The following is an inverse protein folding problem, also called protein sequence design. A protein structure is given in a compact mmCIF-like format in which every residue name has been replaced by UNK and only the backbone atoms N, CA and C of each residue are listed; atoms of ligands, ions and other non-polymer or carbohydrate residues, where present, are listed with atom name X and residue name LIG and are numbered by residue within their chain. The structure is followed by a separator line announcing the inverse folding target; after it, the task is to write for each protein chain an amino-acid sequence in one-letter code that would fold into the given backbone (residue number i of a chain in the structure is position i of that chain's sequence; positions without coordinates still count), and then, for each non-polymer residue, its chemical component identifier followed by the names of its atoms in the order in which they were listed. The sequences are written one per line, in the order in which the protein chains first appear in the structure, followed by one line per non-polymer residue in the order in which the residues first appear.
data_IF_514050177179
#
_entry.id   IF_514050177179
#
_cell.length_a   1.000
_cell.length_b   1.000
_cell.length_c   1.000
_cell.angle_alpha   90.00
_cell.angle_beta   90.00
_cell.angle_gamma   90.00
#
_symmetry.space_group_name_H-M   'P 1'
#
loop_
_entity.id
_entity.type
_entity.pdbx_description
1 polymer ?
#
# COMPACT_ATOMS: atom_id res chain seq x y z
N UNK A 1 -17.64 -42.98 21.78
CA UNK A 1 -18.00 -41.97 21.40
C UNK A 1 -17.53 -40.82 22.29
N UNK A 2 -16.84 -40.67 24.07
CA UNK A 2 -16.61 -39.55 24.86
C UNK A 2 -15.18 -38.96 23.76
N UNK A 3 -14.20 -40.29 23.61
CA UNK A 3 -12.93 -39.74 22.88
C UNK A 3 -12.87 -38.64 21.84
N UNK A 4 -14.11 -38.42 21.09
CA UNK A 4 -14.39 -37.76 19.80
C UNK A 4 -15.10 -36.54 20.07
N UNK A 5 -15.91 -36.52 21.19
CA UNK A 5 -16.34 -35.21 21.86
C UNK A 5 -15.06 -34.47 23.07
N UNK A 6 -14.15 -35.11 23.32
CA UNK A 6 -13.14 -34.09 23.31
C UNK A 6 -12.11 -33.68 22.50
N UNK A 7 -11.73 -34.36 21.46
CA UNK A 7 -10.92 -33.97 20.64
C UNK A 7 -11.60 -32.70 19.86
N UNK A 8 -12.96 -32.87 19.68
CA UNK A 8 -13.74 -31.56 18.65
C UNK A 8 -14.13 -30.31 19.82
N UNK A 9 -13.81 -30.56 21.10
CA UNK A 9 -13.77 -29.41 21.75
C UNK A 9 -12.45 -28.92 22.09
N UNK A 10 -11.33 -29.56 22.25
CA UNK A 10 -9.69 -28.76 21.88
C UNK A 10 -9.68 -28.45 20.95
N UNK A 11 -10.19 -28.90 19.56
CA UNK A 11 -9.66 -28.71 18.36
C UNK A 11 -10.31 -27.33 17.71
N UNK A 12 -11.84 -26.80 18.54
CA UNK A 12 -12.53 -25.61 18.54
C UNK A 12 -12.03 -24.51 19.47
N UNK A 13 -10.78 -25.12 20.12
CA UNK A 13 -10.50 -24.02 21.32
C UNK A 13 -8.89 -23.10 20.50
N UNK A 14 -8.75 -24.11 19.22
CA UNK A 14 -7.06 -23.98 18.99
C UNK A 14 -7.85 -22.93 17.39
N UNK A 15 -9.04 -21.99 17.02
CA UNK A 15 -9.10 -21.42 16.37
C UNK A 15 -10.06 -20.57 16.51
N UNK A 16 -10.13 -19.78 17.67
CA UNK A 16 -10.65 -18.57 18.43
C UNK A 16 -9.81 -17.41 18.77
N UNK A 17 -10.12 -16.53 17.26
CA UNK A 17 -9.40 -15.45 17.69
C UNK A 17 -9.13 -15.14 19.17
N UNK A 18 -8.34 -15.00 19.91
CA UNK A 18 -7.67 -14.43 21.58
C UNK A 18 -8.47 -12.97 21.46
N UNK A 19 -7.93 -11.81 20.47
CA UNK A 19 -8.21 -10.50 20.48
C UNK A 19 -8.56 -9.69 19.05
N UNK A 20 -9.30 -9.21 19.11
CA UNK A 20 -9.18 -7.90 18.18
C UNK A 20 -8.36 -7.33 18.16
N UNK A 21 -7.98 -6.37 16.72
CA UNK A 21 -7.51 -5.89 16.77
C UNK A 21 -7.61 -4.90 16.00
N UNK A 22 -7.33 -3.25 16.63
CA UNK A 22 -8.20 -1.92 16.08
C UNK A 22 -6.81 -1.08 15.06
N UNK A 23 -6.99 -0.45 14.21
CA UNK A 23 -6.19 0.75 13.42
C UNK A 23 -6.34 1.76 14.84
N UNK A 24 -5.63 2.02 15.84
CA UNK A 24 -5.25 3.40 16.42
C UNK A 24 -5.16 5.07 16.00
N UNK A 25 -4.40 4.72 14.80
CA UNK A 25 -3.87 6.34 14.30
C UNK A 25 -2.77 5.73 12.98
N UNK A 26 -3.10 6.87 11.97
CA UNK A 26 -2.27 6.92 10.99
C UNK A 26 -1.32 8.45 10.88
N UNK A 27 -0.40 7.88 10.57
CA UNK A 27 0.59 9.08 9.88
C UNK A 27 1.06 8.68 8.47
N UNK A 28 1.27 9.92 7.94
CA UNK A 28 1.90 9.90 6.51
C UNK A 28 2.78 11.25 6.44
N UNK A 29 3.62 11.03 5.44
CA UNK A 29 4.63 11.70 4.92
C UNK A 29 4.14 11.81 3.15
N UNK A 30 4.82 12.97 2.90
CA UNK A 30 5.37 13.19 1.22
C UNK A 30 6.02 13.85 1.08
N UNK A 31 6.93 14.08 0.38
CA UNK A 31 7.93 15.17 0.39
C UNK A 31 7.79 16.36 -0.26
N UNK A 32 8.64 17.57 -0.18
CA UNK A 32 7.86 19.06 -0.33
C UNK A 32 7.98 19.22 -2.10
N UNK A 33 9.07 18.66 -2.95
CA UNK A 33 9.35 18.94 -4.19
C UNK A 33 7.92 18.31 -4.97
N UNK A 34 7.06 19.27 -5.45
CA UNK A 34 6.58 19.38 -6.65
C UNK A 34 7.27 18.82 -8.18
N UNK A 35 6.34 17.54 -9.02
CA UNK A 35 6.83 17.66 -10.35
C UNK A 35 5.73 17.38 -10.35
N UNK A 36 5.30 18.57 -11.48
CA UNK A 36 4.09 18.08 -12.47
C UNK A 36 4.66 17.48 -13.93
N UNK A 37 3.53 17.25 -14.16
CA UNK A 37 3.44 15.86 -15.22
C UNK A 37 3.64 16.47 -16.52
N UNK A 38 3.15 17.60 -17.06
CA UNK A 38 3.86 18.29 -18.18
C UNK A 38 5.52 18.45 -18.27
N UNK A 39 5.91 18.95 -17.00
CA UNK A 39 7.02 18.73 -17.08
C UNK A 39 8.14 17.76 -17.92
N UNK A 40 7.68 16.53 -16.87
CA UNK A 40 7.72 15.27 -17.51
C UNK A 40 7.62 14.83 -19.10
N UNK A 41 6.82 15.25 -19.55
CA UNK A 41 6.36 15.24 -21.11
C UNK A 41 6.94 16.16 -21.63
N UNK A 42 7.45 17.57 -21.28
CA UNK A 42 8.38 18.43 -22.24
C UNK A 42 9.69 17.97 -21.88
N UNK A 43 10.14 17.38 -20.86
CA UNK A 43 11.91 16.81 -20.77
C UNK A 43 11.94 15.57 -21.89
N UNK A 44 10.76 15.09 -21.95
CA UNK A 44 10.89 13.65 -22.70
C UNK A 44 10.77 13.71 -24.08
N UNK A 45 10.61 15.10 -24.77
CA UNK A 45 10.12 15.68 -25.55
C UNK A 45 9.13 14.83 -26.70
N UNK A 46 8.01 14.69 -26.06
CA UNK A 46 6.98 13.66 -26.56
C UNK A 46 6.67 13.89 -28.03
N UNK A 47 6.24 15.29 -28.34
CA UNK A 47 5.91 15.41 -29.92
C UNK A 47 7.07 15.33 -30.50
N UNK A 48 8.26 15.81 -30.42
CA UNK A 48 9.10 15.88 -31.20
C UNK A 48 10.21 14.64 -31.64
N UNK A 49 10.09 14.11 -30.31
CA UNK A 49 11.12 12.66 -30.03
C UNK A 49 10.18 11.32 -29.88
N UNK A 50 9.31 11.27 -29.29
CA UNK A 50 8.04 10.24 -29.36
C UNK A 50 7.09 10.04 -30.13
N UNK A 51 6.54 11.33 -30.86
CA UNK A 51 5.62 11.25 -31.52
C UNK A 51 4.18 11.71 -31.18
N UNK A 52 4.33 11.77 -29.54
CA UNK A 52 3.13 11.36 -28.55
C UNK A 52 2.28 12.94 -28.26
N UNK A 53 1.12 12.84 -28.26
CA UNK A 53 0.86 14.33 -28.07
C UNK A 53 1.15 14.81 -26.59
N UNK A 54 1.00 16.30 -26.05
CA UNK A 54 1.52 16.54 -24.99
C UNK A 54 -0.19 16.32 -24.16
N UNK A 55 -0.07 16.38 -22.64
CA UNK A 55 -1.41 16.42 -22.00
C UNK A 55 -1.44 14.59 -22.12
N UNK A 56 -0.81 13.70 -22.92
CA UNK A 56 -1.24 12.68 -23.03
C UNK A 56 -1.04 11.65 -21.25
N UNK A 57 -0.61 11.89 -20.71
CA UNK A 57 -0.31 11.39 -18.99
C UNK A 57 -1.24 11.92 -18.43
N UNK A 58 -1.49 12.82 -18.21
CA UNK A 58 -2.53 13.13 -16.99
C UNK A 58 -3.85 13.20 -18.00
N UNK A 59 -4.06 12.85 -19.57
CA UNK A 59 -5.37 12.35 -19.71
C UNK A 59 -5.73 10.57 -19.50
N UNK A 60 -4.56 9.77 -19.60
CA UNK A 60 -4.70 8.43 -19.41
C UNK A 60 -4.68 8.39 -18.05
N UNK A 61 -4.14 8.77 -16.91
CA UNK A 61 -4.07 8.79 -15.68
C UNK A 61 -4.68 9.39 -14.84
N UNK A 62 -4.95 10.46 -14.85
CA UNK A 62 -5.63 11.94 -14.10
C UNK A 62 -4.88 12.51 -13.64
N UNK A 63 -3.22 12.05 -13.17
CA UNK A 63 -2.10 12.41 -12.50
C UNK A 63 -1.55 13.85 -13.31
N UNK A 64 -1.41 14.81 -12.44
CA UNK A 64 -1.12 16.05 -12.98
C UNK A 64 0.24 16.59 -12.15
N UNK A 65 0.57 16.11 -11.10
CA UNK A 65 1.69 15.99 -10.43
C UNK A 65 2.05 15.13 -9.47
N UNK A 66 3.19 14.82 -9.27
CA UNK A 66 3.47 14.03 -7.63
C UNK A 66 4.63 14.88 -6.91
N UNK A 67 4.70 13.60 -5.81
CA UNK A 67 6.03 14.13 -4.90
C UNK A 67 7.37 13.60 -5.20
N UNK A 68 8.00 14.31 -5.21
CA UNK A 68 9.87 13.50 -5.43
C UNK A 68 10.85 13.88 -4.06
N UNK A 69 11.28 13.04 -3.39
CA UNK A 69 12.46 13.52 -2.58
C UNK A 69 13.50 13.82 -2.93
N UNK A 70 14.39 14.30 -2.28
CA UNK A 70 15.89 14.64 -2.56
C UNK A 70 16.17 13.26 -3.14
N UNK A 71 17.76 13.47 -4.09
CA UNK A 71 18.26 12.26 -4.60
C UNK A 71 18.47 11.15 -3.62
N UNK A 72 19.10 11.74 -2.30
CA UNK A 72 19.44 10.95 -1.65
C UNK A 72 18.45 10.38 -0.65
N UNK A 73 17.40 10.64 -0.25
CA UNK A 73 16.36 10.22 0.55
C UNK A 73 15.94 8.63 0.10
N UNK A 74 16.08 7.81 1.44
CA UNK A 74 15.69 6.54 1.43
C UNK A 74 14.37 5.98 1.87
N UNK A 75 14.05 5.11 1.73
CA UNK A 75 12.91 4.63 1.85
C UNK A 75 12.67 4.53 3.51
N UNK A 76 13.03 4.38 4.26
CA UNK A 76 13.06 4.20 5.98
C UNK A 76 12.84 5.98 6.19
N UNK A 77 13.52 6.63 5.53
CA UNK A 77 13.67 8.36 5.78
C UNK A 77 11.92 8.67 5.84
N UNK A 78 11.60 8.20 4.39
CA UNK A 78 9.87 8.66 4.61
C UNK A 78 9.11 7.57 5.48
N UNK A 79 9.66 6.47 5.30
CA UNK A 79 8.39 5.38 6.86
C UNK A 79 8.42 6.22 8.15
N UNK A 80 9.96 6.52 8.39
CA UNK A 80 10.05 7.12 10.02
C UNK A 80 9.55 8.69 10.10
N UNK A 81 9.73 9.74 9.06
CA UNK A 81 8.65 10.67 9.37
C UNK A 81 7.46 10.39 9.27
N UNK A 82 6.40 9.66 8.67
CA UNK A 82 5.03 9.21 9.22
C UNK A 82 4.96 8.27 10.61
N UNK A 83 5.51 7.70 10.32
CA UNK A 83 5.68 6.62 11.63
C UNK A 83 5.70 7.48 12.87
N UNK A 84 6.59 8.72 12.71
CA UNK A 84 6.38 9.87 14.21
C UNK A 84 5.36 10.21 14.21
N UNK A 85 4.89 10.79 13.62
CA UNK A 85 2.77 11.17 13.03
C UNK A 85 2.11 10.43 13.22
N UNK A 86 2.45 8.87 13.25
CA UNK A 86 1.25 8.00 14.09
C UNK A 86 1.63 7.56 14.89
N UNK A 87 2.69 7.40 15.69
CA UNK A 87 2.76 7.61 16.90
C UNK A 87 2.68 8.30 17.86
N UNK A 88 2.79 9.99 17.33
CA UNK A 88 2.29 11.29 17.66
C UNK A 88 0.79 11.27 17.84
N UNK A 89 -0.30 10.23 17.17
CA UNK A 89 -1.54 10.36 17.28
C UNK A 89 -2.03 9.39 17.94
N UNK A 90 -1.33 8.47 18.17
CA UNK A 90 -1.35 7.14 19.32
C UNK A 90 -1.70 7.50 20.36
N UNK A 91 -0.88 8.72 20.99
CA UNK A 91 -0.97 9.27 22.27
C UNK A 91 -2.08 9.45 22.73
N UNK A 92 -2.80 10.34 22.11
CA UNK A 92 -3.86 10.86 22.37
C UNK A 92 -5.20 10.01 22.79
N UNK A 93 -4.62 8.32 22.21
CA UNK A 93 -5.17 7.52 22.88
C UNK A 93 -4.40 6.51 23.65
N UNK A 94 -4.09 7.22 24.83
CA UNK A 94 -2.71 6.68 25.27
C UNK A 94 -1.61 5.16 25.07
N UNK A 95 -1.61 5.38 23.63
CA UNK A 95 -0.79 4.46 23.47
C UNK A 95 0.61 5.27 23.27
N UNK A 96 1.96 5.38 23.47
CA UNK A 96 3.62 5.49 23.00
C UNK A 96 4.29 5.01 22.24
N UNK A 97 5.39 4.99 22.05
CA UNK A 97 6.85 4.68 21.49
C UNK A 97 6.67 3.47 22.31
N UNK A 98 6.69 3.18 23.57
CA UNK A 98 7.50 1.72 24.34
C UNK A 98 6.26 0.97 24.14
N UNK A 99 4.92 1.16 23.55
CA UNK A 99 4.23 0.49 23.80
C UNK A 99 4.31 -0.91 22.63
N UNK A 100 5.05 -0.10 21.60
CA UNK A 100 5.05 -0.85 20.28
C UNK A 100 6.01 -2.33 20.55
N UNK A 101 5.90 -3.38 20.69
CA UNK A 101 6.48 -4.22 20.47
C UNK A 101 6.56 -5.25 19.03
N UNK A 102 5.77 -4.45 18.10
CA UNK A 102 6.12 -5.36 16.71
C UNK A 102 6.40 -3.94 15.84
N UNK A 103 7.08 -3.98 14.91
CA UNK A 103 7.39 -2.97 13.51
C UNK A 103 7.57 -4.28 12.55
N UNK A 104 6.63 -3.82 11.76
CA UNK A 104 6.47 -4.20 10.17
C UNK A 104 6.43 -3.40 9.01
N UNK A 105 7.85 -3.40 8.66
CA UNK A 105 8.24 -1.95 7.28
C UNK A 105 7.44 -3.08 5.88
N UNK A 106 6.52 -2.53 5.73
CA UNK A 106 5.57 -2.85 4.96
C UNK A 106 5.87 -2.13 2.84
N UNK A 107 6.87 -2.31 2.49
CA UNK A 107 7.48 -1.84 1.15
C UNK A 107 7.56 -2.49 0.16
N UNK A 108 7.81 -2.58 -1.36
CA UNK A 108 8.20 -2.30 -2.01
C UNK A 108 9.93 -2.27 -2.46
N UNK A 109 9.86 -1.22 -1.64
CA UNK A 109 11.53 -0.35 -1.67
C UNK A 109 12.18 -0.92 -0.39
N UNK A 110 13.60 -0.99 -0.39
CA UNK A 110 14.33 -1.73 0.91
C UNK A 110 15.86 -0.85 0.45
N UNK A 111 16.30 0.00 1.85
CA UNK A 111 17.64 0.83 1.47
C UNK A 111 18.91 -0.29 1.30
N UNK A 112 19.27 -1.52 1.38
CA UNK A 112 19.45 -2.33 1.41
C UNK A 112 19.17 -3.66 1.63
N UNK A 113 20.00 -4.60 0.90
CA UNK A 113 19.64 -5.73 0.91
C UNK A 113 19.67 -6.78 2.00
N UNK A 114 20.38 -6.57 3.29
CA UNK A 114 20.54 -7.44 4.11
C UNK A 114 21.34 -6.41 5.38
N UNK A 115 20.46 -6.28 6.36
CA UNK A 115 19.15 -6.72 7.17
C UNK A 115 18.34 -6.36 6.60
N UNK A 116 16.78 -6.55 7.27
CA UNK A 116 15.68 -6.42 7.07
C UNK A 116 15.91 -4.81 7.47
N UNK A 117 15.24 -3.71 6.40
CA UNK A 117 15.04 -3.05 6.06
C UNK A 117 13.61 -1.44 7.89
N UNK A 118 13.00 -3.01 8.22
CA UNK A 118 12.59 -2.64 9.69
C UNK A 118 13.67 -2.61 11.13
N UNK A 119 14.96 -3.19 10.47
CA UNK A 119 15.72 -2.74 11.39
C UNK A 119 16.50 -1.18 11.99
N UNK A 120 16.09 -0.58 10.79
CA UNK A 120 16.72 0.80 10.15
C UNK A 120 16.19 2.05 10.78
N UNK A 121 14.98 1.13 10.79
CA UNK A 121 13.04 1.89 11.12
C UNK A 121 13.28 1.98 12.56
N UNK A 122 13.95 0.28 13.47
CA UNK A 122 13.53 0.55 14.77
C UNK A 122 14.56 1.07 15.41
N UNK A 123 15.65 2.10 14.65
CA UNK A 123 16.95 2.38 15.14
C UNK A 123 16.28 4.01 15.28
N UNK A 124 16.12 4.32 13.86
CA UNK A 124 15.59 5.39 13.83
C UNK A 124 14.19 6.41 14.89
N UNK A 125 13.59 5.03 14.66
CA UNK A 125 12.47 5.54 15.79
C UNK A 125 13.09 5.03 17.19
N UNK A 126 14.25 4.51 17.82
CA UNK A 126 14.66 4.69 19.39
C UNK A 126 13.49 3.80 19.94
N UNK A 127 13.01 2.90 19.17
CA UNK A 127 12.39 1.12 19.72
C UNK A 127 13.18 0.12 20.19
N UNK A 128 13.31 0.40 21.50
CA UNK A 128 14.21 -1.26 21.53
C UNK A 128 13.72 -2.43 22.00
N UNK A 129 12.48 -2.52 22.13
CA UNK A 129 11.89 -3.93 22.42
C UNK A 129 11.03 -4.10 21.33
N UNK A 130 11.01 -4.71 20.25
CA UNK A 130 10.04 -4.64 19.51
C UNK A 130 10.99 -5.35 18.58
N UNK A 131 10.25 -7.21 18.01
CA UNK A 131 10.23 -7.86 17.37
C UNK A 131 9.18 -6.76 16.19
N UNK A 132 11.11 -7.14 14.79
CA UNK A 132 11.28 -6.40 13.32
C UNK A 132 11.09 -7.86 12.17
N UNK A 133 10.29 -7.09 11.49
CA UNK A 133 9.98 -7.73 9.94
C UNK A 133 9.43 -6.87 8.49
N UNK A 134 10.58 -7.54 7.69
CA UNK A 134 9.96 -6.95 6.42
C UNK A 134 8.68 -7.75 5.73
N UNK A 135 7.80 -6.85 5.37
CA UNK A 135 6.51 -7.65 4.84
C UNK A 135 6.60 -6.95 3.25
N UNK A 136 6.90 -8.10 2.19
CA UNK A 136 6.98 -7.05 0.81
C UNK A 136 5.70 -7.77 -0.55
N UNK A 137 4.58 -7.16 -0.71
CA UNK A 137 3.96 -8.02 -1.84
C UNK A 137 3.83 -6.35 -2.88
N UNK A 138 5.08 -6.18 -3.30
CA UNK A 138 4.05 -4.78 -3.89
C UNK A 138 3.80 -3.39 -3.73
N UNK A 139 2.56 -3.29 -4.07
CA UNK A 139 1.43 -2.50 -3.96
C UNK A 139 0.51 -2.73 -2.53
N UNK A 140 0.37 -3.62 -2.57
CA UNK A 140 0.18 -4.32 -1.48
C UNK A 140 0.74 -4.90 -0.05
N UNK A 141 1.88 -4.41 0.25
CA UNK A 141 2.61 -5.01 1.05
C UNK A 141 2.04 -4.13 2.95
N UNK A 142 1.62 -3.04 2.65
CA UNK A 142 0.57 -2.04 3.67
C UNK A 142 -0.20 -3.03 4.08
N UNK A 143 -1.05 -3.41 3.57
CA UNK A 143 -2.64 -4.21 4.07
C UNK A 143 -2.09 -5.34 4.11
N UNK A 144 -0.98 -5.94 3.85
CA UNK A 144 -0.65 -7.47 4.58
C UNK A 144 0.43 -7.21 5.35
N UNK A 145 0.98 -6.05 5.83
CA UNK A 145 1.19 -6.00 7.19
C UNK A 145 0.05 -5.58 8.13
N UNK A 146 -0.99 -4.82 7.69
CA UNK A 146 -2.05 -4.86 8.76
C UNK A 146 -2.58 -6.41 8.85
N UNK A 147 -2.81 -7.34 7.86
CA UNK A 147 -3.50 -8.19 8.51
C UNK A 147 -2.20 -9.16 9.17
N UNK A 148 -0.81 -9.14 8.76
CA UNK A 148 -0.26 -9.82 10.04
C UNK A 148 0.04 -9.40 11.50
N UNK A 149 -0.05 -7.76 11.15
CA UNK A 149 -0.32 -7.35 13.10
C UNK A 149 -1.61 -7.96 13.37
N UNK A 150 -2.72 -7.78 12.76
CA UNK A 150 -4.01 -8.05 13.02
C UNK A 150 -3.92 -9.70 13.51
N UNK A 151 -3.20 -10.77 12.66
CA UNK A 151 -2.89 -11.99 13.18
C UNK A 151 -1.90 -11.86 14.12
N UNK A 152 -0.81 -11.79 14.16
CA UNK A 152 -0.06 -11.65 15.44
C UNK A 152 -0.62 -11.48 17.08
N UNK A 153 -1.32 -10.18 16.67
CA UNK A 153 -2.09 -9.65 17.91
C UNK A 153 -3.41 -10.18 18.38
N UNK A 154 -3.59 -11.06 17.36
CA UNK A 154 -5.11 -11.97 17.65
C UNK A 154 -4.59 -13.24 18.49
N UNK A 155 -3.56 -13.50 17.87
CA UNK A 155 -2.91 -14.78 18.49
C UNK A 155 -2.21 -14.41 19.88
N UNK A 156 -2.05 -13.06 20.56
CA UNK A 156 -1.43 -12.88 21.36
C UNK A 156 0.25 -12.69 21.28
N UNK A 157 0.77 -13.27 20.04
CA UNK A 157 2.48 -12.84 19.71
C UNK A 157 2.89 -11.11 20.07
N UNK A 158 1.84 -10.31 19.61
CA UNK A 158 2.43 -9.04 19.86
C UNK A 158 0.71 -8.24 20.84
N UNK A 159 1.22 -6.85 21.26
CA UNK A 159 0.26 -6.17 21.90
C UNK A 159 -0.04 -5.09 20.84
N UNK A 160 0.88 -4.40 20.47
CA UNK A 160 0.83 -3.04 19.60
C UNK A 160 1.44 -3.42 18.30
N UNK A 161 1.53 -3.08 17.25
CA UNK A 161 2.11 -3.34 15.81
C UNK A 161 2.44 -1.65 15.68
N UNK A 162 3.43 -1.43 15.05
CA UNK A 162 3.14 -0.35 13.93
C UNK A 162 3.91 -0.71 13.01
N UNK A 163 3.07 -0.73 11.74
CA UNK A 163 2.92 -1.25 10.60
C UNK A 163 3.33 0.18 9.98
N UNK A 164 4.27 0.10 8.78
CA UNK A 164 4.94 1.50 8.33
C UNK A 164 5.66 1.23 6.61
N UNK A 165 5.57 2.01 5.60
CA UNK A 165 6.16 1.91 4.73
C UNK A 165 7.04 3.55 4.44
N UNK A 166 7.80 3.28 3.11
CA UNK A 166 8.40 4.29 2.96
C UNK A 166 8.69 3.63 1.25
N UNK A 167 7.88 4.69 0.29
CA UNK A 167 8.44 4.38 -1.17
C UNK A 167 9.20 5.38 -2.07
N UNK A 168 10.14 5.48 -1.85
CA UNK A 168 11.14 6.08 -3.38
C UNK A 168 10.76 5.94 -4.72
N UNK A 169 10.04 5.56 -5.14
CA UNK A 169 9.78 5.03 -6.46
C UNK A 169 10.16 5.91 -7.74
N UNK A 170 10.01 7.18 -7.18
CA UNK A 170 10.61 8.43 -8.42
C UNK A 170 12.17 7.56 -9.17
N UNK A 171 12.87 6.60 -8.43
CA UNK A 171 14.22 6.56 -8.43
C UNK A 171 14.33 5.42 -9.75
N UNK A 172 12.88 5.19 -9.77
CA UNK A 172 12.01 3.73 -10.59
C UNK A 172 12.02 4.02 -12.06
N UNK A 173 11.27 5.39 -12.17
CA UNK A 173 10.42 5.82 -13.27
C UNK A 173 11.88 6.32 -14.37
N UNK A 174 11.62 5.89 -15.60
CA UNK A 174 12.92 6.13 -16.36
C UNK A 174 12.62 7.73 -17.22
N UNK A 175 12.72 8.73 -16.87
CA UNK A 175 13.12 10.10 -17.55
C UNK A 175 13.85 10.32 -18.38
N UNK A 176 14.15 9.27 -18.86
CA UNK A 176 15.38 9.46 -20.75
C UNK A 176 14.63 8.19 -21.53
N UNK A 177 13.69 8.02 -21.53
CA UNK A 177 13.37 7.33 -22.68
C UNK A 177 13.46 7.72 -23.73
N UNK A 178 14.02 7.28 -24.83
CA UNK A 178 14.83 7.59 -25.72
C UNK A 178 14.23 7.39 -27.07
N UNK A 179 13.11 6.16 -27.76
CA UNK A 179 12.44 5.45 -28.33
C UNK A 179 10.67 5.44 -28.20
N UNK A 180 10.16 5.54 -28.89
CA UNK A 180 8.62 5.28 -29.08
C UNK A 180 8.30 4.03 -28.65
N UNK A 181 9.03 2.60 -28.88
CA UNK A 181 9.01 1.72 -28.55
C UNK A 181 9.10 1.12 -26.80
N UNK A 182 10.31 2.16 -26.44
CA UNK A 182 10.45 1.86 -25.07
C UNK A 182 9.44 2.26 -23.94
N UNK A 183 8.52 3.28 -24.33
CA UNK A 183 7.14 4.15 -24.22
C UNK A 183 6.53 3.36 -23.37
N UNK A 184 5.78 2.52 -23.93
CA UNK A 184 4.69 1.19 -23.53
C UNK A 184 4.90 0.97 -22.02
N UNK A 185 6.19 -0.21 -22.31
CA UNK A 185 6.20 -0.53 -20.51
C UNK A 185 7.15 0.08 -19.93
N UNK A 186 7.25 1.51 -19.84
CA UNK A 186 8.24 2.11 -19.26
C UNK A 186 6.67 3.05 -19.04
N UNK A 187 5.77 3.55 -19.38
CA UNK A 187 4.45 4.38 -18.72
C UNK A 187 4.40 4.47 -17.65
N UNK A 188 3.70 3.45 -16.78
CA UNK A 188 3.47 3.34 -15.65
C UNK A 188 4.56 4.02 -14.36
N UNK A 189 5.83 3.93 -14.91
CA UNK A 189 7.11 4.46 -13.98
C UNK A 189 7.00 6.04 -14.04
N UNK A 190 6.18 6.42 -15.11
CA UNK A 190 6.34 7.96 -15.05
C UNK A 190 5.21 8.71 -14.44
N UNK A 191 4.88 8.14 -13.24
CA UNK A 191 3.54 8.93 -11.97
C UNK A 191 4.24 8.18 -11.26
N UNK A 192 5.39 7.37 -11.00
CA UNK A 192 5.38 6.69 -9.69
C UNK A 192 6.04 7.90 -8.70
N UNK A 193 5.74 8.02 -7.82
CA UNK A 193 6.24 8.62 -6.73
C UNK A 193 6.68 8.67 -5.33
N UNK A 194 7.45 9.57 -4.40
CA UNK A 194 7.72 9.42 -3.16
C UNK A 194 6.40 9.74 -2.45
N UNK A 195 6.61 8.80 -0.98
CA UNK A 195 5.20 8.74 0.34
C UNK A 195 5.93 7.68 0.76
N UNK A 196 5.45 7.92 2.18
CA UNK A 196 5.57 7.71 3.31
C UNK A 196 4.05 6.93 4.03
N UNK A 197 3.97 6.06 4.84
CA UNK A 197 2.70 5.87 5.43
C UNK A 197 2.99 5.20 7.02
N UNK A 198 2.11 5.01 7.98
CA UNK A 198 2.34 4.03 8.63
C UNK A 198 1.03 4.15 9.58
N UNK A 199 0.60 3.29 10.38
CA UNK A 199 -0.47 2.90 11.22
C UNK A 199 0.06 2.08 12.31
N UNK A 200 -0.57 2.86 13.73
CA UNK A 200 -0.34 2.04 15.13
C UNK A 200 -1.43 1.33 15.30
N UNK A 201 -1.30 -0.20 15.04
CA UNK A 201 -2.41 -1.39 15.58
C UNK A 201 -2.09 -1.72 17.02
N UNK A 202 -3.49 -1.61 17.83
CA UNK A 202 -3.33 -2.76 19.20
C UNK A 202 -4.32 -3.46 19.15
N UNK A 203 -4.55 -4.45 20.37
CA UNK A 203 -5.99 -4.58 20.83
C UNK A 203 -6.98 -4.01 20.33
N UNK A 204 -8.28 -4.42 20.29
CA UNK A 204 -9.39 -4.01 20.66
C UNK A 204 -10.27 -3.90 21.31
N UNK A 205 -10.84 -3.14 22.52
CA UNK A 205 -12.34 -3.68 23.49
C UNK A 205 -13.21 -3.44 22.29
N UNK A 206 -14.02 -4.24 23.28
CA UNK A 206 -15.59 -4.55 22.59
C UNK A 206 -16.67 -3.57 21.51
N UNK A 207 -16.35 -2.09 22.37
CA UNK A 207 -16.87 -1.25 21.66
C UNK A 207 -16.26 0.09 21.01
N UNK A 208 -15.02 -0.52 20.29
CA UNK A 208 -14.31 -0.20 19.75
C UNK A 208 -13.89 -0.66 18.06
N UNK A 209 -13.39 0.31 17.32
CA UNK A 209 -13.10 -0.43 16.35
C UNK A 209 -12.56 -0.95 15.99
N UNK A 210 -12.30 -2.21 14.99
CA UNK A 210 -11.71 -3.38 14.52
C UNK A 210 -11.97 -3.96 13.32
N UNK A 211 -10.66 -4.43 12.99
CA UNK A 211 -11.02 -5.43 11.62
C UNK A 211 -11.62 -6.47 12.10
N UNK A 212 -12.48 -6.66 10.53
CA UNK A 212 -13.97 -7.39 10.82
C UNK A 212 -12.95 -8.92 9.81
N UNK A 213 -13.14 -8.79 8.51
CA UNK A 213 -13.10 -9.51 7.71
C UNK A 213 -11.45 -8.68 6.46
N UNK A 214 -10.50 -10.08 6.42
CA UNK A 214 -9.66 -10.10 5.29
C UNK A 214 -9.54 -10.90 4.14
N UNK A 215 -9.21 -10.61 2.83
CA UNK A 215 -9.23 -11.44 1.70
C UNK A 215 -8.33 -10.94 0.89
N UNK A 216 -7.53 -12.18 0.78
CA UNK A 216 -5.85 -12.10 -0.20
C UNK A 216 -5.70 -12.65 -1.31
N UNK A 217 -5.97 -12.82 -2.69
CA UNK A 217 -5.73 -13.81 -3.77
C UNK A 217 -4.12 -13.57 -4.34
N UNK A 218 -3.91 -14.14 -5.10
CA UNK A 218 -2.72 -14.31 -5.79
C UNK A 218 -2.73 -14.87 -6.76
N UNK A 219 -1.89 -14.22 -7.77
CA UNK A 219 -2.20 -15.01 -9.47
C UNK A 219 -0.73 -15.39 -9.83
N UNK A 220 0.28 -15.91 -9.14
CA UNK A 220 1.64 -15.70 -9.76
C UNK A 220 2.51 -15.89 -11.11
N UNK A 221 1.64 -16.91 -12.07
CA UNK A 221 1.77 -17.10 -13.18
C UNK A 221 2.15 -15.50 -14.05
N UNK A 222 1.16 -14.14 -13.17
CA UNK A 222 1.55 -13.11 -13.59
C UNK A 222 2.44 -12.45 -13.49
N UNK A 223 3.39 -12.68 -12.30
CA UNK A 223 4.57 -12.17 -12.01
C UNK A 223 5.12 -10.80 -12.93
N UNK A 224 4.96 -11.44 -14.23
CA UNK A 224 5.94 -10.43 -15.53
C UNK A 224 5.54 -9.39 -15.30
N UNK A 225 4.05 -9.30 -15.34
CA UNK A 225 3.32 -7.89 -16.06
C UNK A 225 3.73 -6.83 -15.28
N UNK A 226 4.63 -6.59 -14.41
CA UNK A 226 5.51 -5.39 -13.66
C UNK A 226 6.55 -5.75 -12.90
N UNK A 227 7.38 -5.51 -13.20
CA UNK A 227 8.34 -5.67 -12.83
C UNK A 227 10.03 -4.42 -12.33
N UNK A 228 10.09 -5.15 -11.27
CA UNK A 228 11.90 -4.10 -11.19
C UNK A 228 12.61 -5.02 -11.31
N UNK A 229 13.93 -5.32 -11.81
CA UNK A 229 14.21 -6.71 -11.95
C UNK A 229 16.04 -6.55 -11.36
N UNK A 230 16.31 -5.31 -10.99
CA UNK A 230 17.79 -5.00 -10.45
C UNK A 230 17.70 -5.38 -8.93
N UNK A 231 18.68 -5.76 -8.20
CA UNK A 231 18.89 -5.94 -7.00
C UNK A 231 18.56 -7.79 -6.51
N UNK A 232 17.89 -8.76 -7.58
CA UNK A 232 17.86 -9.71 -7.16
C UNK A 232 18.36 -10.92 -7.85
N UNK A 233 18.55 -11.97 -7.06
CA UNK A 233 19.48 -12.99 -7.40
C UNK A 233 19.65 -13.57 -8.83
N UNK A 234 18.43 -13.25 -9.76
CA UNK A 234 18.25 -13.66 -11.14
C UNK A 234 19.40 -12.80 -11.82
N UNK A 235 19.55 -11.29 -11.52
CA UNK A 235 20.36 -10.70 -12.22
C UNK A 235 21.72 -9.97 -11.57
N UNK A 236 22.14 -10.66 -10.42
CA UNK A 236 23.27 -10.41 -9.49
C UNK A 236 24.51 -10.14 -10.40
N UNK A 237 24.91 -10.64 -11.20
CA UNK A 237 26.31 -10.41 -12.18
C UNK A 237 26.40 -9.76 -13.09
N UNK A 238 24.77 -9.22 -14.02
CA UNK A 238 24.47 -8.16 -14.57
C UNK A 238 24.49 -6.78 -14.39
N UNK A 239 25.74 -6.04 -15.43
CA UNK A 239 25.58 -4.67 -15.08
C UNK A 239 24.00 -3.93 -15.15
N UNK A 240 24.08 -3.35 -14.04
CA UNK A 240 21.98 -2.73 -13.70
C UNK A 240 21.81 -2.11 -14.36
N UNK A 241 22.88 -0.84 -14.31
CA UNK A 241 22.83 0.58 -14.70
C UNK A 241 21.94 0.57 -16.53
N UNK A 242 23.23 -0.22 -16.91
CA UNK A 242 23.30 0.12 -18.34
C UNK A 242 22.50 -0.71 -19.42
N UNK A 243 21.57 -1.68 -18.55
CA UNK A 243 20.36 -2.16 -19.24
C UNK A 243 19.18 -1.72 -18.75
N UNK A 244 19.34 -1.19 -18.05
CA UNK A 244 17.66 -0.20 -17.58
C UNK A 244 16.84 -1.04 -16.78
N UNK A 245 17.44 -2.04 -15.81
CA UNK A 245 16.72 -3.11 -14.70
C UNK A 245 16.76 -2.47 -13.60
N UNK A 246 17.07 -1.19 -13.49
CA UNK A 246 16.78 -0.85 -12.42
C UNK A 246 15.19 0.18 -12.31
N UNK A 247 14.95 0.05 -14.15
CA UNK A 247 13.35 0.52 -14.00
C UNK A 247 11.90 -0.25 -13.95
N UNK A 248 11.13 0.34 -13.62
CA UNK A 248 9.98 -0.54 -13.51
C UNK A 248 9.52 -0.24 -14.68
N UNK A 249 9.12 -1.91 -15.31
CA UNK A 249 8.36 -2.05 -16.36
C UNK A 249 7.29 -2.50 -16.74
N UNK A 250 6.43 -2.17 -17.00
CA UNK A 250 4.98 -2.74 -16.83
C UNK A 250 3.89 -3.34 -18.72
N UNK A 251 3.55 -4.26 -18.61
CA UNK A 251 2.21 -4.41 -19.25
C UNK A 251 1.13 -3.78 -18.72
N UNK A 252 0.91 -2.57 -18.90
CA UNK A 252 -0.33 -1.63 -17.71
C UNK A 252 -1.62 -1.73 -18.42
N UNK A 253 -1.98 -2.23 -19.83
CA UNK A 253 -2.79 -2.79 -20.41
C UNK A 253 -3.92 -4.25 -19.64
N UNK A 254 -2.56 -5.42 -19.72
CA UNK A 254 -2.87 -6.85 -18.92
C UNK A 254 -3.07 -6.15 -17.20
N UNK A 255 -2.59 -5.26 -16.93
CA UNK A 255 -2.31 -5.31 -14.94
C UNK A 255 -3.92 -4.91 -15.11
N UNK A 256 -4.43 -3.53 -16.11
CA UNK A 256 -5.43 -2.93 -15.24
C UNK A 256 -6.90 -3.47 -15.68
N UNK A 257 -7.01 -4.64 -16.52
CA UNK A 257 -7.64 -5.83 -17.32
C UNK A 257 -7.86 -6.59 -16.43
N UNK A 258 -6.90 -6.96 -15.72
CA UNK A 258 -6.26 -8.02 -14.59
C UNK A 258 -7.16 -7.72 -12.87
N UNK A 259 -6.73 -6.13 -12.86
CA UNK A 259 -7.38 -5.61 -11.70
C UNK A 259 -9.10 -5.33 -11.52
N UNK A 260 -9.89 -4.94 -12.87
CA UNK A 260 -11.10 -5.01 -13.35
C UNK A 260 -11.82 -6.23 -13.03
N UNK A 261 -11.03 -7.41 -13.38
CA UNK A 261 -11.38 -8.40 -13.36
C UNK A 261 -11.64 -9.36 -11.98
N UNK A 262 -10.71 -8.71 -11.11
CA UNK A 262 -10.24 -9.69 -9.98
C UNK A 262 -10.30 -9.00 -8.99
N UNK A 263 -10.51 -7.32 -8.72
CA UNK A 263 -10.40 -6.76 -7.53
C UNK A 263 -11.93 -6.95 -7.20
N UNK A 264 -13.19 -6.50 -8.09
CA UNK A 264 -14.81 -6.43 -7.14
C UNK A 264 -15.11 -7.45 -6.53
N UNK A 265 -14.80 -9.00 -7.34
CA UNK A 265 -15.03 -10.35 -6.40
C UNK A 265 -14.39 -10.05 -5.14
N UNK A 266 -13.32 -9.79 -5.33
CA UNK A 266 -12.37 -9.59 -3.62
C UNK A 266 -13.38 -8.94 -2.60
N UNK A 267 -13.92 -8.18 -2.86
CA UNK A 267 -14.69 -6.98 -3.01
C UNK A 267 -15.69 -7.57 -1.77
N UNK A 268 -16.42 -8.32 -3.20
CA UNK A 268 -17.89 -8.53 -2.72
C UNK A 268 -17.93 -9.64 -1.61
N UNK A 269 -16.70 -10.26 -1.52
CA UNK A 269 -16.85 -11.58 -0.90
C UNK A 269 -16.29 -11.10 0.54
N UNK A 270 -15.41 -10.20 0.56
CA UNK A 270 -15.26 -9.22 2.15
C UNK A 270 -16.68 -8.31 2.77
N UNK A 271 -16.97 -8.46 1.72
CA UNK A 271 -18.25 -8.10 2.30
C UNK A 271 -19.29 -8.52 3.22
N UNK A 272 -19.49 -9.31 2.21
CA UNK A 272 -20.01 -10.92 2.85
C UNK A 272 -19.67 -11.59 3.68
N UNK A 273 -18.32 -11.77 4.24
CA UNK A 273 -17.68 -12.05 5.20
C UNK A 273 -18.34 -11.16 6.53
N UNK A 274 -18.03 -10.03 6.23
CA UNK A 274 -17.91 -8.97 7.14
C UNK A 274 -19.44 -8.67 7.25
N UNK A 275 -20.35 -9.62 6.76
CA UNK A 275 -21.87 -9.26 6.86
C UNK A 275 -22.58 -7.70 6.56
N UNK A 276 -22.18 -7.69 5.68
CA UNK A 276 -22.00 -5.60 5.33
C UNK A 276 -22.63 -5.77 3.72
N UNK A 277 -23.78 -4.83 3.48
CA UNK A 277 -24.00 -4.69 2.18
C UNK A 277 -22.79 -3.80 1.92
N UNK A 278 -23.21 -3.13 0.09
CA UNK A 278 -22.77 -2.13 -0.35
C UNK A 278 -22.75 -1.22 0.19
N UNK A 279 -24.06 -0.72 0.61
CA UNK A 279 -24.57 0.62 1.06
C UNK A 279 -24.01 0.75 2.35
N UNK A 280 -24.13 -0.34 3.12
CA UNK A 280 -23.16 0.13 4.51
C UNK A 280 -21.92 0.76 4.70
N UNK A 281 -20.98 0.71 3.48
CA UNK A 281 -19.53 0.79 3.60
C UNK A 281 -20.29 2.70 3.24
N UNK A 282 -19.10 3.49 4.58
CA UNK A 282 -18.79 4.82 4.39
C UNK A 282 -18.15 5.72 3.67
N UNK A 283 -16.41 4.37 3.34
CA UNK A 283 -15.69 4.70 2.81
C UNK A 283 -14.80 3.78 2.23
N UNK A 284 -13.94 4.12 0.82
CA UNK A 284 -13.39 2.98 0.30
C UNK A 284 -12.14 4.05 0.06
N UNK A 285 -11.30 3.05 0.38
CA UNK A 285 -9.81 3.62 0.34
C UNK A 285 -8.43 2.80 -0.33
N UNK A 286 -8.43 2.87 -1.27
CA UNK A 286 -7.43 2.15 -2.09
C UNK A 286 -6.26 1.97 -2.60
N UNK A 287 -5.33 0.87 -3.13
CA UNK A 287 -4.31 1.93 -4.08
C UNK A 287 -4.63 2.22 -5.41
N UNK A 288 -4.31 3.04 -5.68
CA UNK A 288 -4.54 4.25 -7.44
C UNK A 288 -3.41 4.35 -7.84
N UNK A 289 -3.59 3.54 -8.95
CA UNK A 289 -2.83 3.83 -10.11
C UNK A 289 -3.83 4.76 -11.84
N UNK A 290 -4.61 5.11 -11.36
CA UNK A 290 -5.23 6.30 -12.23
C UNK A 290 -6.70 6.50 -12.29
N UNK A 291 -7.36 7.06 -12.39
CA UNK A 291 -8.57 8.01 -11.72
C UNK A 291 -9.67 7.30 -12.49
N UNK A 292 -9.38 7.05 -13.47
CA UNK A 292 -9.96 5.07 -14.19
C UNK A 292 -10.57 4.62 -13.62
N UNK A 293 -8.93 3.74 -13.28
CA UNK A 293 -9.69 2.24 -12.94
C UNK A 293 -9.77 2.47 -11.62
N UNK A 294 -10.24 2.99 -11.03
CA UNK A 294 -10.26 3.48 -9.47
C UNK A 294 -12.46 3.63 -9.61
N UNK A 295 -12.47 4.18 -10.77
CA UNK A 295 -14.06 4.10 -10.83
C UNK A 295 -14.33 3.56 -11.56
N UNK A 296 -13.49 2.74 -12.41
CA UNK A 296 -14.28 1.08 -13.98
C UNK A 296 -14.40 0.14 -12.22
N UNK A 297 -13.28 0.19 -11.22
CA UNK A 297 -13.57 -1.43 -9.73
C UNK A 297 -14.64 -0.69 -9.48
N UNK A 298 -14.84 0.38 -8.64
CA UNK A 298 -15.97 0.72 -7.42
C UNK A 298 -17.46 0.45 -8.47
N UNK A 299 -17.49 1.24 -9.47
CA UNK A 299 -18.87 1.14 -10.72
C UNK A 299 -19.10 -1.21 -11.20
N UNK A 300 -17.70 -1.64 -11.06
CA UNK A 300 -18.14 -3.06 -11.53
C UNK A 300 -18.64 -3.72 -9.65
N UNK A 301 -18.13 -3.32 -8.69
CA UNK A 301 -18.47 -3.57 -7.35
C UNK A 301 -19.61 -3.03 -6.96
N UNK A 302 -20.52 -2.07 -7.81
CA UNK A 302 -21.57 -1.40 -6.93
C UNK A 302 -22.28 -0.72 -6.30
N UNK A 303 -20.50 -0.17 -6.31
CA UNK A 303 -20.10 0.97 -4.80
C UNK A 303 -19.78 2.59 -5.71
N UNK A 304 -20.90 3.42 -5.51
CA UNK A 304 -20.74 4.77 -5.52
C UNK A 304 -19.42 5.41 -5.58
N UNK A 305 -18.47 5.89 -6.92
CA UNK A 305 -17.79 7.03 -6.75
C UNK A 305 -17.25 7.70 -5.33
N UNK A 306 -18.34 8.79 -5.14
CA UNK A 306 -17.89 9.53 -3.92
C UNK A 306 -18.00 9.02 -2.63
N UNK A 307 -17.91 7.73 -2.81
CA UNK A 307 -17.26 6.92 -1.39
C UNK A 307 -15.77 6.44 -1.23
N UNK A 308 -15.23 7.11 -2.28
CA UNK A 308 -13.53 6.85 -2.27
C UNK A 308 -12.81 8.90 -2.31
N UNK A 309 -11.76 8.93 -1.80
CA UNK A 309 -10.98 10.11 -2.29
C UNK A 309 -10.08 9.46 -3.62
N UNK A 310 -9.67 10.56 -4.39
CA UNK A 310 -8.54 10.28 -5.06
C UNK A 310 -7.63 11.08 -4.76
N UNK A 311 -6.25 10.77 -4.82
CA UNK A 311 -5.06 10.99 -4.38
C UNK A 311 -4.00 11.10 -5.45
N UNK A 312 -4.12 10.09 -6.56
CA UNK A 312 -3.28 10.09 -7.51
C UNK A 312 -3.18 11.11 -8.51
N UNK A 313 -4.16 11.88 -8.14
CA UNK A 313 -4.22 12.98 -9.48
C UNK A 313 -2.98 14.47 -8.75
N UNK A 314 -2.62 14.29 -7.83
CA UNK A 314 -1.55 14.89 -6.72
C UNK A 314 -0.73 14.33 -6.38
N UNK A 315 -0.37 13.48 -6.05
CA UNK A 315 0.80 12.64 -5.41
C UNK A 315 1.12 11.43 -6.24
N UNK A 316 0.45 11.34 -7.30
CA UNK A 316 1.10 10.33 -8.09
C UNK A 316 0.63 8.76 -7.59
N UNK A 317 1.43 7.62 -8.12
CA UNK A 317 1.41 6.15 -7.57
C UNK A 317 2.50 5.83 -6.57
N UNK A 318 2.30 6.46 -5.41
CA UNK A 318 2.96 5.81 -4.16
C UNK A 318 3.00 4.33 -3.89
N UNK A 319 2.76 3.23 -4.65
CA UNK A 319 2.45 2.01 -4.32
C UNK A 319 1.96 1.45 -2.62
N UNK A 320 2.39 1.03 -1.88
CA UNK A 320 1.75 0.63 -0.87
C UNK A 320 1.63 1.95 0.39
N UNK A 321 2.08 3.03 -0.32
CA UNK A 321 2.09 4.56 0.59
C UNK A 321 0.66 5.02 0.01
N UNK A 322 0.39 4.63 -0.37
CA UNK A 322 -1.49 4.58 -1.15
C UNK A 322 -2.13 4.95 -0.42
N UNK A 323 -2.64 4.05 0.30
CA UNK A 323 -3.60 3.71 1.23
C UNK A 323 -3.62 4.58 2.44
N UNK A 324 -2.35 4.67 3.43
CA UNK A 324 -1.90 5.08 4.51
C UNK A 324 -1.80 6.94 4.29
N UNK A 325 -1.37 7.37 3.02
CA UNK A 325 -1.49 8.59 2.28
C UNK A 325 -3.10 9.12 2.63
N UNK A 326 -3.81 8.42 1.70
CA UNK A 326 -5.26 8.61 1.37
C UNK A 326 -5.68 8.83 2.43
N UNK A 327 -5.59 7.97 3.34
CA UNK A 327 -6.12 7.59 4.94
C UNK A 327 -6.15 8.75 5.69
N UNK A 328 -4.98 9.33 5.70
CA UNK A 328 -4.36 10.95 6.43
C UNK A 328 -4.84 11.43 5.87
N UNK A 329 -5.23 12.16 4.27
CA UNK A 329 -5.68 13.29 3.81
C UNK A 329 -7.09 12.95 3.79
N UNK A 330 -7.96 11.26 4.47
CA UNK A 330 -9.20 11.79 4.48
C UNK A 330 -9.93 12.35 6.00
N UNK A 331 -8.56 12.18 6.76
CA UNK A 331 -8.90 12.43 8.11
C UNK A 331 -8.83 14.28 8.32
N UNK A 332 -7.74 14.73 7.42
CA UNK A 332 -7.80 16.26 7.46
C UNK A 332 -8.73 16.87 6.57
N UNK A 333 -9.33 15.74 5.89
CA UNK A 333 -10.65 16.80 5.13
C UNK A 333 -11.87 16.41 6.13
N UNK A 334 -11.67 15.94 7.10
CA UNK A 334 -12.80 15.19 7.86
C UNK A 334 -14.17 14.27 7.18
N UNK A 335 -13.14 13.73 6.42
CA UNK A 335 -14.25 12.69 5.34
C UNK A 335 -14.32 11.32 6.09
N UNK A 336 -13.00 11.09 7.14
CA UNK A 336 -13.07 9.96 7.94
C UNK A 336 -13.06 9.69 9.07
N UNK A 337 -13.84 9.17 9.89
CA UNK A 337 -14.35 9.41 11.28
C UNK A 337 -14.38 7.81 12.12
N UNK A 338 -14.28 7.95 13.15
CA UNK A 338 -14.57 7.12 13.85
C UNK A 338 -15.78 6.40 13.96
N UNK A 339 -16.11 5.15 14.01
CA UNK A 339 -17.27 4.51 13.79
C UNK A 339 -17.77 3.61 12.32
N UNK A 340 -16.64 4.61 11.43
CA UNK A 340 -16.90 4.42 10.28
C UNK A 340 -16.57 3.36 9.64
N UNK A 341 -17.66 2.29 8.69
CA UNK A 341 -17.24 1.01 7.54
C UNK A 341 -16.48 1.29 6.98
N UNK A 342 -14.81 0.72 6.64
CA UNK A 342 -14.06 1.36 5.38
C UNK A 342 -13.82 -0.32 4.91
N UNK A 343 -13.58 -0.27 3.17
CA UNK A 343 -13.12 -1.23 2.91
C UNK A 343 -11.70 -0.20 2.92
N UNK A 344 -10.18 -1.03 2.79
CA UNK A 344 -9.16 -0.83 2.24
C UNK A 344 -8.83 -1.60 1.06
N UNK A 345 -8.80 -1.08 0.26
CA UNK A 345 -8.44 -2.46 -1.50
C UNK A 345 -6.77 -2.10 -1.76
N UNK A 346 -6.56 -3.02 -2.07
CA UNK A 346 -5.46 -3.29 -2.73
C UNK A 346 -5.29 -4.05 -4.23
N UNK A 347 -4.64 -3.55 -5.39
CA UNK A 347 -3.94 -4.87 -6.63
C UNK A 347 -2.98 -4.26 -6.51
N UNK A 348 -1.83 -5.43 -6.87
CA UNK A 348 -0.32 -4.87 -6.75
C UNK A 348 0.42 -5.64 -8.00
N UNK A 349 0.90 -5.60 -8.49
CA UNK A 349 2.34 -6.23 -9.43
C UNK A 349 2.12 -7.78 -8.60
N UNK A 350 2.59 -8.80 -9.37
CA UNK A 350 2.84 -10.03 -8.90
C UNK A 350 1.64 -11.17 -9.53
N UNK A 351 0.53 -11.26 -9.82
CA UNK A 351 -0.40 -10.02 -9.24
C UNK A 351 -1.16 -10.12 -8.33
N UNK A 352 -1.53 -9.73 -7.59
CA UNK A 352 -1.86 -10.06 -6.21
C UNK A 352 -3.31 -9.05 -6.03
N UNK A 353 -4.50 -9.44 -5.21
CA UNK A 353 -4.85 -8.56 -4.41
C UNK A 353 -5.35 -8.53 -3.38
N UNK A 354 -5.58 -7.58 -2.34
CA UNK A 354 -6.04 -7.50 -0.90
C UNK A 354 -7.51 -6.91 -0.79
N UNK A 355 -7.88 -7.49 0.51
CA UNK A 355 -9.62 -6.53 0.55
C UNK A 355 -9.54 -6.25 2.06
N UNK A 356 -9.54 -5.40 3.06
CA UNK A 356 -9.78 -5.80 4.47
C UNK A 356 -10.88 -4.77 4.50
N UNK A 357 -11.99 -5.51 5.20
CA UNK A 357 -13.63 -4.43 6.08
C UNK A 357 -12.54 -3.85 7.29
N UNK A 358 -12.74 -2.74 8.22
CA UNK A 358 -12.96 -2.53 9.13
C UNK A 358 -13.64 -1.44 9.70
N UNK A 359 -13.71 -1.44 10.95
CA UNK A 359 -14.66 -0.24 11.46
C UNK A 359 -13.37 0.68 12.03
N UNK A 360 -13.16 1.91 11.55
CA UNK A 360 -12.69 2.76 12.29
C UNK A 360 -12.24 3.32 13.67
#
# INVERSE_FOLDING_TARGET
MKIYQIFTHQLGDIMTKQYNSRIVSIGYYVPGKIVKIEEIEKRLKFKEKLGLPYGLIERLTGCREYREGPPDTNATDLAVEASKKAIQHARQEGISRDDIDLILFCSCCQDIYEPATANIVQEKLDISNAQVLDVKNACNSFINGIDVADSMIATGKAKTALVTTGEVLSKYGDRNIAKPEDFKPRFAGLTLADGGGAAVITRSKPEEGRIIATSFESYGTEWRLGVVMAGGTMYWRKPIVDQGLTYFLSDSEKILKLALKKIPPVMLKVLKDAGWRREDIDLVLGHQVTVKIIKDILDAAGIPFEKTIVTVDRYGNTASATIPITMGIALEMGRLKRGMKLLLVGGASGFSVGVLALIW
#
